data_IF_479537199536
#
_entry.id   IF_479537199536
#
_cell.length_a   1.000
_cell.length_b   1.000
_cell.length_c   1.000
_cell.angle_alpha   90.00
_cell.angle_beta   90.00
_cell.angle_gamma   90.00
#
_symmetry.space_group_name_H-M   'P 1'
#
loop_
_entity.id
_entity.type
_entity.pdbx_description
1 polymer ?
#
# COMPACT_ATOMS: atom_id res chain seq x y z
N UNK A 1 -13.92 -13.28 -87.18
CA UNK A 1 -14.63 -12.20 -85.81
C UNK A 1 -14.39 -12.67 -84.61
N UNK A 2 -14.20 -11.55 -83.76
CA UNK A 2 -13.76 -11.54 -82.16
C UNK A 2 -14.96 -12.09 -81.67
N UNK A 3 -15.02 -13.21 -81.03
CA UNK A 3 -15.89 -13.37 -80.12
C UNK A 3 -15.60 -12.80 -78.59
N UNK A 4 -16.22 -12.08 -78.32
CA UNK A 4 -16.42 -11.47 -77.21
C UNK A 4 -16.47 -12.68 -75.62
N UNK A 5 -15.37 -13.03 -75.68
CA UNK A 5 -15.36 -13.73 -74.14
C UNK A 5 -15.43 -13.04 -72.97
N UNK A 6 -16.98 -12.49 -72.87
CA UNK A 6 -17.00 -11.99 -71.31
C UNK A 6 -18.13 -13.05 -70.82
N UNK A 7 -17.69 -14.03 -70.48
CA UNK A 7 -18.64 -14.82 -69.60
C UNK A 7 -18.77 -14.77 -67.97
N UNK A 8 -20.16 -13.62 -68.57
CA UNK A 8 -20.93 -13.06 -67.19
C UNK A 8 -21.49 -14.24 -66.10
N UNK A 9 -21.27 -15.44 -65.95
CA UNK A 9 -21.51 -16.23 -65.34
C UNK A 9 -19.92 -16.93 -64.48
N UNK A 10 -18.88 -16.70 -65.06
CA UNK A 10 -17.73 -17.17 -64.42
C UNK A 10 -17.63 -15.35 -63.60
N UNK A 11 -17.47 -14.18 -64.20
CA UNK A 11 -17.46 -12.98 -63.50
C UNK A 11 -18.36 -13.43 -62.40
N UNK A 12 -19.68 -13.64 -62.51
CA UNK A 12 -20.25 -13.18 -61.28
C UNK A 12 -20.21 -14.31 -60.23
N UNK A 13 -19.70 -15.33 -60.92
CA UNK A 13 -19.03 -16.43 -59.30
C UNK A 13 -18.05 -16.24 -59.51
N UNK A 14 -16.90 -16.04 -59.90
CA UNK A 14 -15.92 -15.46 -58.97
C UNK A 14 -15.69 -14.07 -58.05
N UNK A 15 -16.72 -12.90 -58.47
CA UNK A 15 -17.01 -11.64 -57.78
C UNK A 15 -17.82 -12.24 -56.20
N UNK A 16 -18.93 -13.23 -56.57
CA UNK A 16 -19.47 -13.51 -55.78
C UNK A 16 -18.62 -14.57 -55.04
N UNK A 17 -18.10 -15.48 -54.79
CA UNK A 17 -16.93 -16.14 -54.45
C UNK A 17 -15.85 -14.82 -53.71
N UNK A 18 -15.24 -14.19 -54.58
CA UNK A 18 -14.19 -13.64 -53.98
C UNK A 18 -15.00 -12.17 -52.63
N UNK A 19 -16.09 -11.83 -52.86
CA UNK A 19 -16.90 -10.84 -51.81
C UNK A 19 -16.88 -11.98 -50.74
N UNK A 20 -17.96 -12.92 -51.20
CA UNK A 20 -17.71 -13.72 -49.84
C UNK A 20 -16.83 -14.26 -49.01
N UNK A 21 -15.45 -14.27 -49.19
CA UNK A 21 -14.13 -14.84 -48.80
C UNK A 21 -13.86 -13.26 -48.12
N UNK A 22 -13.49 -12.34 -48.96
CA UNK A 22 -13.33 -11.25 -48.22
C UNK A 22 -14.42 -10.80 -46.91
N UNK A 23 -15.37 -10.86 -47.36
CA UNK A 23 -16.62 -10.60 -45.86
C UNK A 23 -16.24 -12.08 -45.03
N UNK A 24 -15.89 -13.11 -45.28
CA UNK A 24 -15.56 -14.01 -44.25
C UNK A 24 -14.49 -14.05 -43.74
N UNK A 25 -13.58 -13.13 -44.41
CA UNK A 25 -12.00 -12.59 -43.49
C UNK A 25 -12.02 -11.54 -42.97
N UNK A 26 -12.94 -10.70 -42.56
CA UNK A 26 -12.93 -9.06 -42.24
C UNK A 26 -14.24 -9.75 -40.54
N UNK A 27 -15.25 -10.83 -41.15
CA UNK A 27 -15.96 -11.08 -39.94
C UNK A 27 -15.29 -11.99 -39.28
N UNK A 28 -14.39 -12.92 -39.75
CA UNK A 28 -13.76 -14.13 -38.39
C UNK A 28 -12.06 -13.09 -37.71
N UNK A 29 -11.61 -12.60 -38.84
CA UNK A 29 -10.58 -11.52 -38.15
C UNK A 29 -11.32 -10.25 -37.52
N UNK A 30 -11.51 -9.63 -37.78
CA UNK A 30 -12.64 -8.77 -37.21
C UNK A 30 -13.06 -9.30 -35.81
N UNK A 31 -13.86 -10.24 -35.83
CA UNK A 31 -14.78 -10.34 -34.57
C UNK A 31 -13.37 -10.91 -33.85
N UNK A 32 -12.65 -12.02 -34.47
CA UNK A 32 -11.92 -11.92 -33.38
C UNK A 32 -10.50 -11.15 -32.65
N UNK A 33 -10.45 -10.05 -33.36
CA UNK A 33 -9.69 -8.80 -33.03
C UNK A 33 -10.71 -8.23 -31.81
N UNK A 34 -11.69 -7.84 -32.39
CA UNK A 34 -12.71 -6.92 -31.52
C UNK A 34 -12.88 -7.81 -29.97
N UNK A 35 -13.04 -9.29 -29.59
CA UNK A 35 -13.19 -10.13 -28.88
C UNK A 35 -12.13 -9.83 -27.77
N UNK A 36 -10.98 -10.50 -28.62
CA UNK A 36 -9.63 -10.14 -27.85
C UNK A 36 -9.31 -8.75 -27.30
N UNK A 37 -9.49 -7.36 -28.11
CA UNK A 37 -9.10 -6.26 -27.86
C UNK A 37 -9.82 -5.79 -26.59
N UNK A 38 -11.01 -6.49 -26.51
CA UNK A 38 -12.65 -6.18 -25.10
C UNK A 38 -12.09 -7.48 -24.09
N UNK A 39 -11.67 -8.08 -24.43
CA UNK A 39 -10.88 -9.21 -23.35
C UNK A 39 -9.57 -8.43 -22.69
N UNK A 40 -8.79 -8.18 -23.47
CA UNK A 40 -7.50 -7.36 -22.79
C UNK A 40 -7.96 -6.00 -21.87
N UNK A 41 -9.03 -5.36 -22.46
CA UNK A 41 -9.16 -3.77 -21.84
C UNK A 41 -10.11 -4.27 -20.83
N UNK A 42 -11.09 -5.38 -20.26
CA UNK A 42 -12.01 -5.75 -19.00
C UNK A 42 -9.97 -6.33 -17.98
N UNK A 43 -9.68 -7.03 -18.45
CA UNK A 43 -8.27 -7.79 -18.06
C UNK A 43 -7.39 -6.58 -17.28
N UNK A 44 -7.13 -5.51 -18.07
CA UNK A 44 -6.65 -4.25 -17.82
C UNK A 44 -7.53 -3.16 -16.66
N UNK A 45 -8.83 -3.27 -16.74
CA UNK A 45 -9.55 -2.64 -15.76
C UNK A 45 -9.41 -3.50 -14.36
N UNK A 46 -9.48 -4.56 -14.41
CA UNK A 46 -9.36 -5.17 -13.42
C UNK A 46 -8.40 -5.27 -12.50
N UNK A 47 -7.32 -5.57 -13.40
CA UNK A 47 -5.50 -5.17 -12.32
C UNK A 47 -5.94 -4.06 -11.96
N UNK A 48 -5.92 -2.93 -13.02
CA UNK A 48 -5.67 -1.24 -12.14
C UNK A 48 -6.91 -1.10 -10.64
N UNK A 49 -7.88 -2.14 -10.66
CA UNK A 49 -8.74 -1.92 -9.99
C UNK A 49 -7.83 -2.60 -8.72
N UNK A 50 -7.69 -4.27 -8.91
CA UNK A 50 -7.02 -4.69 -7.71
C UNK A 50 -5.76 -3.89 -7.15
N UNK A 51 -4.85 -3.50 -8.19
CA UNK A 51 -3.81 -2.43 -7.81
C UNK A 51 -4.17 -1.21 -6.94
N UNK A 52 -5.01 -0.68 -7.57
CA UNK A 52 -5.56 0.88 -6.45
C UNK A 52 -6.26 0.30 -5.22
N UNK A 53 -6.73 -0.71 -4.97
CA UNK A 53 -7.43 -1.59 -3.91
C UNK A 53 -6.50 -2.01 -2.86
N UNK A 54 -5.51 -2.58 -2.90
CA UNK A 54 -4.21 -2.50 -2.55
C UNK A 54 -3.40 -1.72 -2.30
N UNK A 55 -3.39 -0.49 -3.00
CA UNK A 55 -3.05 1.26 -2.52
C UNK A 55 -3.98 1.11 -1.55
N UNK A 56 -4.98 1.30 -1.63
CA UNK A 56 -5.86 1.71 -0.57
C UNK A 56 -5.13 1.30 0.56
N UNK A 57 -5.40 -0.30 0.54
CA UNK A 57 -5.43 -1.08 1.94
C UNK A 57 -3.83 -0.51 2.65
N UNK A 58 -2.55 -0.44 1.91
CA UNK A 58 -1.57 -0.05 2.44
C UNK A 58 -1.39 1.10 3.32
N UNK A 59 -2.22 2.37 2.46
CA UNK A 59 -2.37 4.00 2.51
C UNK A 59 -2.98 3.43 3.79
N UNK A 60 -4.19 2.73 4.34
CA UNK A 60 -4.76 3.16 5.76
C UNK A 60 -4.29 2.18 6.85
N UNK A 61 -3.07 1.29 6.16
CA UNK A 61 -2.22 0.61 7.27
C UNK A 61 -1.40 1.59 7.29
N UNK A 62 -0.36 2.40 6.97
CA UNK A 62 0.32 3.34 7.15
C UNK A 62 -0.43 5.01 7.64
N UNK A 63 -1.31 5.24 7.94
CA UNK A 63 -2.04 5.60 7.97
C UNK A 63 -1.79 5.51 9.99
N UNK A 64 -3.13 3.94 9.87
CA UNK A 64 -2.62 3.53 11.18
C UNK A 64 -1.66 3.61 12.13
N UNK A 65 -0.26 3.03 11.48
CA UNK A 65 1.22 3.26 11.68
C UNK A 65 1.54 4.93 12.17
N UNK A 66 1.23 5.61 11.63
CA UNK A 66 1.34 7.14 11.66
C UNK A 66 0.48 7.63 13.19
N UNK A 67 -0.52 7.28 13.10
CA UNK A 67 -1.30 7.59 13.97
C UNK A 67 -0.66 7.35 15.60
N UNK A 68 -0.29 5.38 15.71
CA UNK A 68 0.36 5.04 16.76
C UNK A 68 1.77 6.15 17.01
N UNK A 69 2.36 6.32 16.19
CA UNK A 69 3.48 7.23 16.06
C UNK A 69 3.10 8.61 17.08
N UNK A 70 2.11 9.28 16.25
CA UNK A 70 1.22 10.65 16.89
C UNK A 70 0.84 10.37 18.32
N UNK A 71 0.23 8.92 18.71
CA UNK A 71 0.03 9.02 20.51
C UNK A 71 1.26 8.65 21.03
N UNK A 72 2.36 8.43 20.76
CA UNK A 72 3.41 8.20 21.40
C UNK A 72 3.74 9.64 21.32
N UNK A 73 3.94 10.34 20.36
CA UNK A 73 4.64 11.59 20.29
C UNK A 73 3.69 12.76 21.48
N UNK A 74 3.07 12.31 21.53
CA UNK A 74 2.28 13.42 22.43
C UNK A 74 3.01 13.60 23.72
N UNK A 75 3.27 11.93 24.44
CA UNK A 75 3.99 11.59 25.74
C UNK A 75 5.65 11.82 25.58
N UNK A 76 6.11 11.91 24.46
CA UNK A 76 7.39 11.95 24.46
C UNK A 76 7.70 13.59 24.50
N UNK A 77 6.87 14.12 23.91
CA UNK A 77 7.15 15.45 23.96
C UNK A 77 6.67 16.35 25.29
N UNK A 78 5.82 15.54 25.64
CA UNK A 78 5.50 16.44 27.32
C UNK A 78 6.79 15.87 28.13
N UNK A 79 7.38 14.26 28.26
CA UNK A 79 8.45 14.08 28.83
C UNK A 79 10.02 15.03 28.64
N UNK A 80 9.91 15.19 27.26
CA UNK A 80 11.03 16.42 26.92
C UNK A 80 10.93 17.42 27.35
N UNK A 81 9.86 18.14 27.34
CA UNK A 81 9.50 19.17 27.61
C UNK A 81 9.46 19.38 29.06
N UNK A 82 9.66 18.16 30.14
CA UNK A 82 9.95 18.56 31.99
C UNK A 82 11.38 17.82 32.09
N UNK A 83 12.15 17.86 31.18
CA UNK A 83 13.45 16.81 31.75
C UNK A 83 14.35 18.48 31.45
N UNK A 84 15.02 18.38 32.41
CA UNK A 84 15.67 17.02 33.72
C UNK A 84 14.64 17.61 34.44
N UNK A 85 14.64 18.68 35.09
CA UNK A 85 14.28 19.23 36.40
C UNK A 85 12.65 19.08 36.98
N UNK A 86 11.61 19.10 35.99
CA UNK A 86 10.56 19.21 36.22
C UNK A 86 9.26 17.77 36.16
N UNK A 87 10.18 16.72 35.63
CA UNK A 87 9.96 15.55 35.23
C UNK A 87 8.83 14.36 36.38
N UNK A 88 9.24 15.34 37.70
CA UNK A 88 8.22 15.03 39.25
C UNK A 88 6.42 15.27 38.87
N UNK A 89 6.07 16.53 38.12
CA UNK A 89 4.72 16.96 37.81
C UNK A 89 4.25 15.65 37.03
N UNK A 90 4.47 15.04 36.61
CA UNK A 90 3.84 13.86 35.70
C UNK A 90 3.37 12.58 36.56
N UNK A 91 3.67 12.53 37.84
CA UNK A 91 3.23 11.42 38.52
C UNK A 91 3.21 10.04 38.38
N UNK A 92 3.42 8.86 39.16
CA UNK A 92 3.92 7.91 38.93
C UNK A 92 3.45 7.33 37.91
N UNK A 93 2.20 7.52 37.57
CA UNK A 93 1.54 6.23 36.58
C UNK A 93 1.81 6.84 35.36
N UNK A 94 2.17 8.23 34.98
CA UNK A 94 2.42 8.29 33.80
C UNK A 94 4.14 8.17 33.46
N UNK A 95 5.03 7.84 34.71
CA UNK A 95 5.99 7.84 34.49
C UNK A 95 6.27 6.09 33.87
N UNK A 96 5.10 5.23 34.29
CA UNK A 96 5.09 3.68 33.98
C UNK A 96 4.37 3.66 33.30
N UNK A 97 3.36 4.70 32.05
CA UNK A 97 3.33 4.73 31.20
C UNK A 97 4.36 5.68 30.01
N UNK A 98 5.31 6.05 30.68
CA UNK A 98 6.49 6.29 29.54
C UNK A 98 7.10 5.41 28.98
N UNK A 99 7.65 4.24 30.65
CA UNK A 99 8.52 3.87 30.53
C UNK A 99 7.66 2.55 29.17
N UNK A 100 6.78 1.79 29.52
CA UNK A 100 5.67 1.10 28.90
C UNK A 100 5.84 1.02 27.57
N UNK A 101 5.49 2.27 27.30
CA UNK A 101 5.27 3.05 25.77
C UNK A 101 6.34 2.81 25.02
N UNK A 102 7.38 3.45 25.49
CA UNK A 102 8.72 3.80 24.86
C UNK A 102 9.64 1.87 24.88
N UNK A 103 9.22 0.80 25.31
CA UNK A 103 8.84 -0.70 24.96
C UNK A 103 8.27 -1.18 24.96
N UNK A 104 6.50 -0.81 24.21
CA UNK A 104 6.36 -1.46 23.55
C UNK A 104 6.21 -1.81 22.03
N UNK A 105 6.18 -2.81 21.30
CA UNK A 105 6.34 -3.27 19.68
C UNK A 105 4.78 -3.56 18.98
N UNK A 106 5.40 -3.39 17.98
CA UNK A 106 4.04 -3.63 17.08
C UNK A 106 4.31 -4.38 15.62
N UNK A 107 4.23 -5.58 15.72
CA UNK A 107 4.69 -6.51 14.52
C UNK A 107 3.57 -5.53 13.22
N UNK A 108 4.35 -5.39 12.15
CA UNK A 108 3.91 -4.85 10.76
C UNK A 108 3.88 -5.94 9.82
N UNK A 109 2.88 -6.36 9.48
CA UNK A 109 3.18 -7.28 8.30
C UNK A 109 2.61 -6.53 6.87
N UNK A 110 3.88 -6.41 6.09
CA UNK A 110 3.82 -5.60 4.99
C UNK A 110 3.22 -6.81 3.46
N UNK A 111 2.17 -7.21 3.10
CA UNK A 111 2.07 -7.66 1.56
C UNK A 111 2.47 -6.90 0.83
N UNK A 112 3.96 -7.20 0.27
CA UNK A 112 4.08 -6.63 -1.26
C UNK A 112 3.86 -7.01 -2.93
N UNK A 113 2.86 -8.23 -2.42
CA UNK A 113 2.75 -8.95 -4.32
C UNK A 113 1.78 -7.96 -5.03
N UNK A 114 1.19 -6.92 -4.16
CA UNK A 114 0.66 -6.27 -5.04
C UNK A 114 1.16 -5.16 -5.71
N UNK A 115 2.44 -4.78 -5.41
CA UNK A 115 3.66 -3.95 -5.91
C UNK A 115 4.31 -4.68 -7.30
N UNK A 116 4.20 -6.37 -6.92
CA UNK A 116 4.93 -7.24 -7.75
C UNK A 116 4.35 -7.73 -9.17
N UNK A 117 2.72 -7.75 -8.77
CA UNK A 117 1.44 -8.01 -10.09
C UNK A 117 1.98 -6.17 -10.66
N UNK A 118 2.18 -4.71 -9.83
CA UNK A 118 2.16 -4.08 -10.43
C UNK A 118 3.25 -3.89 -11.68
N UNK A 119 4.18 -4.12 -11.08
CA UNK A 119 5.71 -4.01 -11.91
C UNK A 119 5.49 -4.87 -12.60
N UNK A 120 5.20 -6.49 -13.05
CA UNK A 120 5.12 -7.00 -13.89
C UNK A 120 4.08 -7.12 -14.85
N UNK A 121 2.88 -6.22 -14.74
CA UNK A 121 1.99 -5.87 -15.84
C UNK A 121 1.94 -5.01 -16.94
N UNK A 122 2.78 -4.85 -17.16
CA UNK A 122 2.96 -3.65 -18.21
C UNK A 122 2.42 -3.48 -19.43
N UNK A 123 2.13 -4.95 -20.07
CA UNK A 123 1.23 -5.65 -21.23
C UNK A 123 -0.27 -5.06 -20.98
N UNK A 124 -0.47 -4.48 -19.28
CA UNK A 124 -1.56 -4.49 -18.79
C UNK A 124 -1.42 -3.02 -19.13
N UNK A 125 -0.59 -2.20 -18.58
CA UNK A 125 -0.51 -0.72 -18.89
C UNK A 125 -0.60 -0.24 -20.04
N UNK A 126 -0.73 -0.89 -21.23
CA UNK A 126 -0.33 -0.37 -22.26
C UNK A 126 -1.52 0.03 -22.63
N UNK A 127 -2.70 -0.49 -22.13
CA UNK A 127 -4.22 -0.62 -22.78
C UNK A 127 -4.96 0.89 -21.67
N UNK A 128 -4.41 1.35 -20.65
CA UNK A 128 -4.54 2.88 -20.09
C UNK A 128 -4.56 3.33 -20.78
N UNK A 129 -5.37 4.48 -21.02
CA UNK A 129 -5.33 6.19 -21.65
C UNK A 129 -4.37 7.07 -21.20
N UNK A 130 -4.57 7.34 -19.99
CA UNK A 130 -3.40 7.78 -18.90
C UNK A 130 -1.87 7.44 -18.76
N UNK A 131 -1.15 7.48 -19.28
CA UNK A 131 0.34 7.10 -19.27
C UNK A 131 0.89 7.99 -17.64
N UNK A 132 0.12 9.27 -17.11
CA UNK A 132 0.72 9.50 -15.63
C UNK A 132 -0.11 9.17 -14.76
N UNK A 133 -1.47 7.94 -14.86
CA UNK A 133 -1.78 7.10 -13.86
C UNK A 133 -0.48 6.13 -13.78
N UNK A 134 0.05 5.23 -14.16
CA UNK A 134 1.11 4.39 -14.43
C UNK A 134 2.17 5.08 -13.04
N UNK A 135 2.75 6.17 -13.70
CA UNK A 135 3.62 7.05 -13.09
C UNK A 135 3.30 7.70 -11.59
N UNK A 136 2.37 7.73 -11.28
CA UNK A 136 1.54 8.23 -9.90
C UNK A 136 1.82 7.12 -8.94
N UNK A 137 1.49 5.77 -9.75
CA UNK A 137 0.89 4.35 -9.16
C UNK A 137 2.46 3.94 -8.61
N UNK A 138 3.42 4.06 -9.69
CA UNK A 138 4.78 4.00 -9.11
C UNK A 138 5.31 4.95 -8.11
N UNK A 139 4.66 5.94 -8.08
CA UNK A 139 5.29 6.76 -6.65
C UNK A 139 4.56 6.56 -5.54
N UNK A 140 3.32 6.09 -5.33
CA UNK A 140 2.72 5.67 -4.55
C UNK A 140 3.58 4.46 -4.12
N UNK A 141 4.03 3.80 -4.72
CA UNK A 141 4.59 1.96 -3.95
C UNK A 141 6.01 3.30 -3.32
N UNK A 142 6.69 3.84 -4.66
CA UNK A 142 7.49 4.18 -3.79
C UNK A 142 7.92 5.19 -2.64
N UNK A 143 6.72 5.91 -2.30
CA UNK A 143 6.46 6.68 -1.13
C UNK A 143 6.33 5.45 0.18
N UNK A 144 5.24 4.35 -0.44
CA UNK A 144 5.05 3.47 0.73
C UNK A 144 6.47 3.12 1.26
N UNK A 145 7.12 2.48 0.30
CA UNK A 145 8.56 2.09 0.37
C UNK A 145 9.32 2.86 1.72
N UNK A 146 9.41 4.15 1.24
CA UNK A 146 10.36 5.01 2.06
C UNK A 146 9.97 5.07 3.29
N UNK A 147 8.03 4.88 3.36
CA UNK A 147 7.89 5.31 4.49
C UNK A 147 7.93 4.11 5.62
N UNK A 148 8.17 2.75 5.08
CA UNK A 148 7.73 1.97 5.59
C UNK A 148 9.43 1.53 6.12
N UNK A 149 10.78 1.72 5.72
CA UNK A 149 11.79 1.99 6.29
C UNK A 149 12.33 3.22 7.01
N UNK A 150 11.63 4.31 7.16
CA UNK A 150 11.85 5.47 7.94
C UNK A 150 10.59 4.81 9.51
N UNK A 151 9.81 3.90 9.01
CA UNK A 151 8.94 3.74 10.68
C UNK A 151 9.86 2.80 10.96
N UNK A 152 10.31 1.66 10.12
CA UNK A 152 10.88 0.18 10.79
C UNK A 152 12.47 1.00 11.26
N UNK A 153 12.88 1.53 11.29
CA UNK A 153 14.05 2.29 11.33
C UNK A 153 14.04 2.64 12.98
N UNK A 154 12.72 3.93 12.95
CA UNK A 154 12.28 4.45 14.28
C UNK A 154 12.37 3.37 15.31
N UNK A 155 11.48 2.61 15.07
CA UNK A 155 11.28 1.57 15.77
C UNK A 155 12.12 0.50 16.50
N UNK A 156 13.04 0.44 15.37
CA UNK A 156 14.38 -0.36 15.54
C UNK A 156 14.99 0.33 16.50
N UNK A 157 15.10 1.62 16.53
CA UNK A 157 16.35 2.29 17.29
C UNK A 157 15.87 2.04 18.60
N UNK A 158 14.28 2.27 18.66
CA UNK A 158 13.84 2.59 20.21
C UNK A 158 14.04 1.22 20.80
N UNK A 159 13.18 0.08 20.23
CA UNK A 159 13.41 -1.43 20.65
C UNK A 159 15.02 -1.75 21.08
N UNK A 160 16.15 -1.31 20.88
CA UNK A 160 17.08 -1.38 20.60
C UNK A 160 17.76 -0.46 22.15
N UNK A 161 17.35 0.47 22.18
CA UNK A 161 17.39 1.25 23.64
C UNK A 161 16.71 0.31 24.11
N UNK A 162 15.41 0.36 24.24
CA UNK A 162 15.50 -0.47 25.41
C UNK A 162 15.49 -1.77 25.93
N UNK A 163 16.05 -2.70 24.28
CA UNK A 163 16.50 -3.85 25.10
C UNK A 163 17.70 -3.72 25.96
N UNK A 164 18.95 -2.49 25.65
CA UNK A 164 20.29 -2.48 25.88
C UNK A 164 19.66 -1.85 27.80
N UNK A 165 18.49 -1.24 28.06
CA UNK A 165 18.03 -0.88 29.38
C UNK A 165 17.81 -2.10 29.94
N UNK A 166 16.52 -2.83 29.22
CA UNK A 166 16.20 -3.95 29.67
C UNK A 166 17.70 -5.03 29.93
N UNK A 167 18.67 -5.10 29.51
CA UNK A 167 19.47 -6.23 29.56
C UNK A 167 20.65 -5.53 31.10
N UNK A 168 20.55 -4.13 31.14
CA UNK A 168 21.51 -3.48 32.16
C UNK A 168 20.66 -3.79 33.95
N UNK A 169 19.94 -3.34 34.04
CA UNK A 169 18.48 -3.55 34.90
C UNK A 169 17.21 -3.60 34.28
N UNK A 170 16.37 -4.42 34.74
CA UNK A 170 14.66 -4.75 34.04
C UNK A 170 14.39 -3.68 34.66
N UNK A 171 12.69 -3.26 34.54
CA UNK A 171 12.39 -2.17 34.85
C UNK A 171 11.47 -2.57 36.20
N UNK A 172 12.10 -4.06 36.26
CA UNK A 172 10.66 -4.50 37.40
C UNK A 172 11.95 -4.70 38.62
N UNK A 173 12.78 -4.24 38.54
CA UNK A 173 13.93 -4.27 39.43
C UNK A 173 14.21 -3.01 40.29
N UNK A 174 13.56 -2.33 39.95
CA UNK A 174 14.07 -0.65 40.52
C UNK A 174 13.12 -0.39 41.92
N UNK A 175 12.96 -0.05 42.52
CA UNK A 175 11.94 -0.22 43.77
C UNK A 175 11.06 0.53 44.09
N UNK A 176 11.20 1.69 42.80
CA UNK A 176 10.07 2.56 42.30
C UNK A 176 9.66 3.28 41.08
N UNK A 177 8.78 3.61 40.17
CA UNK A 177 8.63 4.47 39.01
C UNK A 177 10.04 5.00 38.43
N UNK A 178 10.08 5.89 39.64
CA UNK A 178 10.63 7.44 39.26
C UNK A 178 12.04 6.59 38.88
N UNK A 179 12.47 5.97 39.09
CA UNK A 179 14.18 5.67 39.14
C UNK A 179 14.24 4.65 37.90
N UNK A 180 13.26 3.46 38.03
CA UNK A 180 13.34 2.92 36.19
C UNK A 180 12.79 4.03 35.03
N UNK A 181 12.13 5.43 35.45
CA UNK A 181 12.36 6.50 34.51
C UNK A 181 13.64 6.88 34.27
N UNK A 182 13.46 7.56 34.89
CA UNK A 182 15.56 7.99 34.79
C UNK A 182 16.45 7.26 34.95
N UNK A 183 16.74 6.11 34.94
CA UNK A 183 18.00 5.15 34.09
C UNK A 183 17.27 5.16 32.85
N UNK A 184 16.10 5.09 32.44
CA UNK A 184 15.78 5.10 30.81
C UNK A 184 16.02 5.80 30.14
N UNK A 185 15.98 7.81 31.07
CA UNK A 185 15.98 8.59 29.93
C UNK A 185 17.52 9.54 29.97
N UNK A 186 18.08 8.81 31.07
CA UNK A 186 19.85 9.34 30.85
C UNK A 186 20.06 8.49 30.03
N UNK A 187 19.81 7.57 29.38
CA UNK A 187 20.67 7.13 28.52
C UNK A 187 20.65 7.74 27.31
N UNK A 188 22.00 7.92 26.27
CA UNK A 188 22.28 8.16 25.46
C UNK A 188 21.44 8.04 23.92
N UNK A 189 21.15 6.53 23.95
CA UNK A 189 20.25 6.20 22.82
C UNK A 189 19.27 6.21 23.01
N UNK A 190 18.53 6.47 24.02
CA UNK A 190 16.97 6.89 24.71
C UNK A 190 16.73 8.39 24.20
N UNK A 191 17.80 9.19 24.64
CA UNK A 191 17.54 10.35 24.28
C UNK A 191 17.48 10.92 22.67
N UNK A 192 18.56 10.22 22.27
CA UNK A 192 18.93 10.37 20.51
C UNK A 192 17.07 9.49 19.79
N UNK A 193 16.41 8.97 20.12
CA UNK A 193 15.45 8.02 19.94
C UNK A 193 14.31 9.23 19.93
N UNK A 194 14.37 9.82 21.29
CA UNK A 194 13.32 11.31 21.44
C UNK A 194 13.34 12.09 20.70
N UNK A 195 14.84 12.55 19.94
CA UNK A 195 15.05 13.66 19.27
C UNK A 195 14.54 13.50 18.11
N UNK A 196 14.77 12.35 17.51
CA UNK A 196 14.09 12.02 16.36
C UNK A 196 13.03 12.09 15.78
N UNK A 197 12.46 11.17 16.65
CA UNK A 197 10.61 10.80 16.88
C UNK A 197 10.32 11.28 16.14
N UNK A 198 10.23 13.19 16.74
CA UNK A 198 8.97 14.17 16.39
C UNK A 198 9.17 14.23 14.74
N UNK A 199 10.67 14.39 14.26
CA UNK A 199 11.22 14.27 13.12
C UNK A 199 10.24 13.35 11.73
N UNK A 200 10.94 12.24 12.60
CA UNK A 200 9.96 11.25 11.49
C UNK A 200 8.71 11.13 11.36
N UNK A 201 8.03 11.47 12.74
CA UNK A 201 6.42 12.20 12.18
C UNK A 201 6.09 12.69 11.51
N UNK A 202 6.51 13.80 11.64
CA UNK A 202 6.58 14.88 10.44
C UNK A 202 6.77 14.39 9.46
N UNK A 203 7.70 13.92 8.76
CA UNK A 203 8.18 13.39 7.79
C UNK A 203 6.88 12.34 7.06
N UNK A 204 7.02 11.10 8.31
CA UNK A 204 5.50 10.66 7.53
C UNK A 204 4.47 10.99 7.32
N UNK A 205 4.20 11.48 8.23
CA UNK A 205 2.42 12.75 7.97
C UNK A 205 2.98 13.35 6.31
N UNK A 206 3.86 14.17 6.08
CA UNK A 206 3.63 14.67 4.88
C UNK A 206 3.81 13.94 3.73
N UNK A 207 4.34 12.65 3.66
CA UNK A 207 4.41 11.61 2.45
C UNK A 207 3.74 11.01 2.81
N UNK A 208 2.67 10.21 3.83
CA UNK A 208 1.50 9.77 3.77
C UNK A 208 0.36 10.43 2.98
N UNK A 209 0.67 11.71 3.48
CA UNK A 209 -0.61 12.66 2.60
C UNK A 209 -0.22 13.22 1.18
N UNK A 210 0.75 12.88 0.76
CA UNK A 210 1.07 12.61 -0.94
C UNK A 210 1.01 11.83 -1.27
N UNK A 211 1.26 10.34 -0.66
CA UNK A 211 0.42 9.37 -1.04
C UNK A 211 -0.83 9.35 -1.49
N UNK A 212 -1.35 9.59 -0.52
CA UNK A 212 -3.16 9.42 -0.21
C UNK A 212 -3.52 10.00 -1.58
N UNK A 213 -3.37 11.82 -1.60
CA UNK A 213 -3.74 12.57 -2.80
C UNK A 213 -3.58 12.30 -4.33
N UNK A 214 -2.18 11.35 -4.30
CA UNK A 214 -2.05 10.69 -5.41
C UNK A 214 -2.70 9.70 -6.00
N UNK A 215 -3.25 8.72 -5.05
CA UNK A 215 -4.17 7.81 -5.23
C UNK A 215 -5.73 8.03 -5.34
N UNK A 216 -6.27 9.27 -4.58
CA UNK A 216 -6.90 9.23 -4.91
C UNK A 216 -7.60 10.28 -6.34
N UNK A 217 -6.03 10.93 -6.39
CA UNK A 217 -6.03 11.60 -7.95
C UNK A 217 -6.59 10.35 -8.87
N UNK A 218 -5.92 9.18 -9.09
CA UNK A 218 -5.97 8.06 -9.81
C UNK A 218 -7.29 7.68 -9.78
N UNK A 219 -7.98 7.48 -9.26
CA UNK A 219 -9.21 6.73 -8.81
C UNK A 219 -10.85 8.24 -9.08
N UNK A 220 -9.98 9.23 -9.16
CA UNK A 220 -10.98 10.46 -9.57
C UNK A 220 -11.09 10.21 -11.62
N UNK A 221 -9.68 9.79 -12.15
CA UNK A 221 -8.99 9.93 -13.61
C UNK A 221 -9.39 8.98 -14.07
N UNK A 222 -9.64 8.13 -13.52
CA UNK A 222 -9.82 6.61 -14.01
C UNK A 222 -11.40 6.62 -13.85
N UNK A 223 -12.23 7.37 -13.04
CA UNK A 223 -13.49 6.83 -12.89
C UNK A 223 -13.72 6.10 -12.05
N UNK A 224 -12.94 5.38 -11.71
CA UNK A 224 -13.68 4.12 -10.61
C UNK A 224 -14.00 4.85 -8.88
N UNK A 225 -14.91 4.76 -8.85
CA UNK A 225 -15.43 4.75 -7.47
C UNK A 225 -15.32 4.18 -5.91
N UNK A 226 -14.91 4.72 -5.15
CA UNK A 226 -14.78 3.52 -3.96
C UNK A 226 -15.63 2.20 -3.78
N UNK A 227 -17.00 2.23 -3.95
CA UNK A 227 -17.80 1.16 -4.27
C UNK A 227 -17.45 0.12 -5.46
N UNK A 228 -16.79 0.16 -6.35
CA UNK A 228 -15.66 -0.75 -6.94
C UNK A 228 -14.90 -1.39 -6.52
N UNK A 229 -14.27 -0.37 -5.84
CA UNK A 229 -12.81 -1.25 -4.82
C UNK A 229 -13.59 -1.53 -3.74
N UNK A 230 -14.21 -1.35 -3.79
CA UNK A 230 -14.71 -2.19 -2.00
C UNK A 230 -15.39 -3.97 -2.28
N UNK A 231 -16.18 -3.61 -3.57
CA UNK A 231 -16.53 -4.89 -4.08
C UNK A 231 -15.28 -5.59 -4.89
N UNK A 232 -14.54 -5.40 -5.06
CA UNK A 232 -13.20 -6.24 -5.21
C UNK A 232 -12.15 -6.91 -3.71
N UNK A 233 -12.37 -5.62 -3.00
CA UNK A 233 -11.58 -6.01 -1.64
C UNK A 233 -12.79 -7.32 -1.33
N UNK A 234 -14.07 -7.20 -1.35
CA UNK A 234 -14.98 -8.87 -0.75
C UNK A 234 -14.92 -9.52 -1.36
N UNK A 235 -14.10 -9.54 -2.63
CA UNK A 235 -14.13 -10.85 -3.38
C UNK A 235 -12.99 -11.21 -3.07
N UNK A 236 -11.78 -11.08 -3.15
CA UNK A 236 -10.43 -10.98 -2.56
C UNK A 236 -10.58 -11.58 -0.84
N UNK A 237 -11.15 -11.12 -0.14
CA UNK A 237 -11.14 -11.30 1.29
C UNK A 237 -12.12 -13.01 1.31
N UNK A 238 -13.37 -13.16 0.13
CA UNK A 238 -13.71 -14.38 0.33
C UNK A 238 -13.00 -15.79 -0.02
N UNK A 239 -11.82 -15.43 -0.30
CA UNK A 239 -10.81 -16.40 -0.93
C UNK A 239 -9.65 -16.48 0.36
N UNK A 240 -10.24 -15.93 1.26
CA UNK A 240 -8.74 -15.98 2.22
C UNK A 240 -9.22 -16.73 3.09
N UNK A 241 -8.46 -17.68 3.95
CA UNK A 241 -8.41 -19.00 4.72
C UNK A 241 -9.95 -18.75 5.37
N UNK A 242 -10.86 -19.75 5.64
CA UNK A 242 -11.92 -20.56 6.22
C UNK A 242 -11.12 -21.33 7.61
N UNK A 243 -10.90 -19.80 7.98
CA UNK A 243 -10.08 -21.01 9.41
C UNK A 243 -10.88 -21.55 10.63
N UNK A 244 -12.46 -21.62 9.86
CA UNK A 244 -13.42 -22.30 10.84
C UNK A 244 -12.94 -24.11 10.50
N UNK A 245 -12.00 -24.49 11.07
CA UNK A 245 -11.98 -25.76 11.22
C UNK A 245 -13.57 -26.42 12.15
N UNK A 246 -13.97 -26.59 10.98
CA UNK A 246 -14.96 -28.16 12.07
C UNK A 246 -14.17 -28.73 12.41
N UNK A 247 -14.08 -28.50 13.86
CA UNK A 247 -13.80 -29.64 14.63
C UNK A 247 -14.77 -30.98 14.57
N UNK A 248 -14.19 -32.03 13.96
CA UNK A 248 -16.08 -32.94 13.77
C UNK A 248 -15.32 -33.80 15.22
N UNK A 249 -16.48 -33.81 16.11
CA UNK A 249 -16.93 -34.82 16.91
C UNK A 249 -16.99 -36.31 16.38
#
# INVERSE_FOLDING_TARGET
MKQRFLDKDWWKNTTGATAGTIIGIILTFGTTFYIENRNKAEMARKTVMITLHNLDSAIDTMEMLLQELQRRDSLFTRVCSLMPDKYEQMGNDSLILFVNTFGSHRMNITDNTAESIFSNSFEVWQYLDDEKVIGRIGNCYSILHACYEQYNKIQNLRMDAFRAYWYQYPPTDYPNPKEAFLALIQRNDVRYVLSVHNTVVRLLERTYGIMHRLNERNKQVLGIPQEELDEIGNLLEQNSYDLSGKESK
#
